data_IF_392245345403
#
_entry.id   IF_392245345403
#
_cell.length_a   1.000
_cell.length_b   1.000
_cell.length_c   1.000
_cell.angle_alpha   90.00
_cell.angle_beta   90.00
_cell.angle_gamma   90.00
#
_symmetry.space_group_name_H-M   'P 1'
#
loop_
_entity.id
_entity.type
_entity.pdbx_description
1 polymer ?
#
# COMPACT_ATOMS: atom_id res chain seq x y z
N UNK A 1 24.87 0.29 11.83
CA UNK A 1 25.65 0.54 10.62
C UNK A 1 23.90 1.16 9.61
N UNK A 2 23.65 2.24 9.45
CA UNK A 2 22.52 2.77 8.78
C UNK A 2 22.64 2.80 7.47
N UNK A 3 21.52 1.94 7.04
CA UNK A 3 21.15 1.48 5.67
C UNK A 3 20.96 2.63 4.54
N UNK A 4 22.04 3.08 4.44
CA UNK A 4 21.40 4.37 3.17
C UNK A 4 20.66 4.19 1.94
N UNK A 5 19.45 4.38 1.89
CA UNK A 5 18.87 4.84 0.17
C UNK A 5 19.16 3.98 -0.92
N UNK A 6 20.51 4.41 -1.36
CA UNK A 6 21.42 3.99 -2.26
C UNK A 6 21.68 2.69 -2.46
N UNK A 7 21.72 1.77 -1.53
CA UNK A 7 22.00 0.66 -0.87
C UNK A 7 20.78 -0.29 -1.51
N UNK A 8 19.24 0.16 -1.41
CA UNK A 8 18.35 -0.71 -1.55
C UNK A 8 17.95 -0.17 -3.54
N UNK A 9 18.05 0.57 -3.55
CA UNK A 9 17.89 0.76 -5.14
C UNK A 9 19.22 0.03 -6.01
N UNK A 10 20.64 0.01 -5.41
CA UNK A 10 21.42 -1.08 -5.62
C UNK A 10 21.12 -2.69 -5.97
N UNK A 11 20.35 -3.17 -5.30
CA UNK A 11 19.97 -4.66 -5.28
C UNK A 11 19.44 -5.28 -6.51
N UNK A 12 18.78 -4.91 -7.45
CA UNK A 12 18.18 -5.88 -9.00
C UNK A 12 19.33 -5.50 -9.98
N UNK A 13 20.35 -4.24 -9.82
CA UNK A 13 21.28 -4.11 -11.21
C UNK A 13 22.53 -4.96 -10.45
N UNK A 14 22.92 -4.96 -9.34
CA UNK A 14 23.40 -6.07 -9.06
C UNK A 14 23.27 -7.39 -9.30
N UNK A 15 22.08 -8.00 -8.79
CA UNK A 15 21.58 -9.24 -9.33
C UNK A 15 21.22 -9.36 -10.39
N UNK A 16 21.01 -8.74 -10.92
CA UNK A 16 20.32 -9.18 -12.89
C UNK A 16 21.74 -8.93 -13.63
N UNK A 17 22.85 -7.86 -13.37
CA UNK A 17 23.54 -7.17 -14.05
C UNK A 17 23.00 -6.51 -15.09
N UNK A 18 23.83 -5.92 -16.27
CA UNK A 18 23.28 -5.15 -17.19
C UNK A 18 21.96 -5.18 -17.75
N UNK A 19 21.04 -3.91 -18.02
CA UNK A 19 19.73 -4.74 -18.52
C UNK A 19 20.58 -4.78 -20.53
N UNK A 20 19.32 -5.93 -20.96
CA UNK A 20 19.58 -6.15 -22.35
C UNK A 20 19.30 -5.05 -22.90
N UNK A 21 19.86 -4.90 -24.33
CA UNK A 21 18.94 -4.21 -24.99
C UNK A 21 17.79 -4.41 -25.83
N UNK A 22 16.79 -3.75 -25.99
CA UNK A 22 15.77 -4.07 -26.68
C UNK A 22 15.60 -4.51 -28.28
N UNK A 23 16.75 -3.98 -28.87
CA UNK A 23 16.63 -5.19 -29.79
C UNK A 23 15.99 -4.71 -31.07
N UNK A 24 16.34 -5.04 -32.27
CA UNK A 24 15.05 -5.75 -33.44
C UNK A 24 14.88 -6.53 -33.61
N UNK A 25 15.39 -7.45 -33.17
CA UNK A 25 15.05 -9.13 -33.66
C UNK A 25 14.12 -9.64 -32.13
N UNK A 26 12.94 -10.34 -32.76
CA UNK A 26 12.14 -11.17 -31.43
C UNK A 26 12.37 -12.18 -30.42
N UNK A 27 13.59 -12.60 -30.36
CA UNK A 27 14.81 -13.35 -29.68
C UNK A 27 15.24 -12.30 -28.53
N UNK A 28 15.53 -10.88 -29.41
CA UNK A 28 16.31 -9.65 -28.37
C UNK A 28 15.42 -9.10 -27.71
N UNK A 29 14.00 -8.85 -27.90
CA UNK A 29 12.58 -8.45 -26.95
C UNK A 29 12.43 -9.37 -26.45
N UNK A 30 12.33 -10.76 -25.94
CA UNK A 30 12.23 -11.68 -25.56
C UNK A 30 13.36 -11.70 -23.93
N UNK A 31 14.18 -11.63 -24.41
CA UNK A 31 15.20 -11.22 -23.50
C UNK A 31 15.25 -10.22 -22.48
N UNK A 32 15.07 -9.25 -22.95
CA UNK A 32 14.55 -7.64 -22.28
C UNK A 32 13.14 -7.89 -21.40
N UNK A 33 12.36 -8.33 -21.86
CA UNK A 33 10.64 -9.02 -21.24
C UNK A 33 11.25 -9.98 -20.31
N UNK A 34 11.99 -11.07 -20.22
CA UNK A 34 12.59 -12.22 -19.32
C UNK A 34 13.15 -10.39 -18.55
N UNK A 35 13.98 -10.16 -18.56
CA UNK A 35 14.92 -8.93 -17.96
C UNK A 35 13.88 -8.25 -16.73
N UNK A 36 13.01 -7.51 -17.60
CA UNK A 36 11.91 -6.69 -17.23
C UNK A 36 11.18 -7.42 -16.33
N UNK A 37 10.33 -8.26 -16.62
CA UNK A 37 10.06 -9.28 -15.58
C UNK A 37 10.69 -9.28 -14.58
N UNK A 38 11.90 -10.18 -14.13
CA UNK A 38 12.68 -10.37 -13.25
C UNK A 38 12.99 -9.14 -12.27
N UNK A 39 13.35 -7.95 -12.97
CA UNK A 39 13.63 -6.83 -12.25
C UNK A 39 12.17 -5.85 -11.55
N UNK A 40 11.04 -5.98 -12.37
CA UNK A 40 9.93 -5.65 -11.92
C UNK A 40 9.13 -6.55 -10.33
N UNK A 41 9.53 -7.85 -10.40
CA UNK A 41 9.67 -8.79 -9.02
C UNK A 41 10.29 -8.14 -8.46
N UNK A 42 11.51 -8.42 -8.10
CA UNK A 42 12.84 -7.79 -7.24
C UNK A 42 11.69 -6.27 -6.73
N UNK A 43 11.42 -5.43 -7.70
CA UNK A 43 11.06 -3.94 -7.09
C UNK A 43 9.42 -3.86 -6.52
N UNK A 44 8.93 -4.93 -6.56
CA UNK A 44 7.63 -5.45 -6.15
C UNK A 44 8.04 -5.91 -5.10
N UNK A 45 9.03 -7.09 -4.39
CA UNK A 45 9.44 -7.34 -3.06
C UNK A 45 9.91 -6.16 -2.34
N UNK A 46 10.67 -5.32 -2.97
CA UNK A 46 11.31 -4.24 -2.06
C UNK A 46 10.14 -3.24 -1.64
N UNK A 47 9.28 -3.05 -2.55
CA UNK A 47 7.77 -2.36 -2.27
C UNK A 47 7.02 -2.75 -1.09
N UNK A 48 6.90 -4.07 -1.02
CA UNK A 48 6.42 -4.64 -0.13
C UNK A 48 7.58 -4.72 1.50
N UNK A 49 8.47 -4.57 1.53
CA UNK A 49 9.54 -4.85 2.72
C UNK A 49 9.15 -3.31 2.84
N UNK A 50 9.05 -2.36 2.03
CA UNK A 50 9.31 -0.68 2.68
C UNK A 50 7.87 -0.71 3.20
N UNK A 51 6.73 -1.14 2.72
CA UNK A 51 5.66 -0.40 2.90
C UNK A 51 4.67 -1.00 4.57
N UNK A 52 5.81 -2.60 4.83
CA UNK A 52 5.16 -2.60 6.83
C UNK A 52 5.87 -2.19 7.31
N UNK A 53 7.66 -1.47 6.82
CA UNK A 53 7.87 -0.45 7.62
C UNK A 53 8.09 1.03 7.94
N UNK A 54 7.35 1.21 6.94
CA UNK A 54 7.04 2.80 7.20
C UNK A 54 5.40 3.12 7.45
N UNK A 55 5.19 4.13 8.26
CA UNK A 55 3.69 3.99 8.93
C UNK A 55 2.51 4.50 7.68
N UNK A 56 1.35 3.99 7.85
CA UNK A 56 0.55 4.41 6.43
C UNK A 56 0.35 5.92 6.67
N UNK A 57 0.43 7.14 7.59
CA UNK A 57 0.69 8.29 7.45
C UNK A 57 1.85 9.11 6.55
N UNK A 58 3.01 8.52 6.65
CA UNK A 58 4.08 8.93 6.03
C UNK A 58 3.99 8.44 4.24
N UNK A 59 3.66 7.01 4.19
CA UNK A 59 2.96 6.46 2.88
C UNK A 59 2.02 7.33 2.23
N UNK A 60 1.32 7.65 3.03
CA UNK A 60 0.29 8.42 2.18
C UNK A 60 1.07 9.67 1.46
N UNK A 61 1.62 10.82 2.30
CA UNK A 61 2.34 11.64 1.56
C UNK A 61 3.37 11.61 0.95
N UNK A 62 3.99 10.66 0.78
CA UNK A 62 5.12 9.77 -0.66
C UNK A 62 4.16 9.85 -1.48
N UNK A 63 3.02 8.98 -1.55
CA UNK A 63 2.24 8.58 -2.65
C UNK A 63 1.57 10.11 -3.10
N UNK A 64 1.55 11.53 -2.34
CA UNK A 64 0.70 12.48 -3.09
C UNK A 64 1.46 13.01 -3.53
N UNK A 65 3.14 13.13 -3.52
CA UNK A 65 3.87 13.65 -3.98
C UNK A 65 4.09 12.97 -5.41
N UNK A 66 3.68 11.73 -5.71
CA UNK A 66 4.16 10.69 -6.78
C UNK A 66 2.80 11.04 -8.09
N UNK A 67 1.90 11.20 -7.39
CA UNK A 67 0.30 10.80 -7.90
C UNK A 67 -0.05 12.24 -9.00
N UNK A 68 0.99 13.38 -9.12
CA UNK A 68 1.08 14.77 -9.55
C UNK A 68 0.95 15.01 -11.05
N UNK A 69 0.40 13.96 -11.80
CA UNK A 69 0.39 13.50 -13.19
C UNK A 69 -1.48 13.29 -13.43
N UNK A 70 -1.93 14.27 -13.50
CA UNK A 70 -2.96 14.81 -13.15
C UNK A 70 -4.73 13.73 -14.02
N UNK A 71 -4.00 12.89 -14.80
CA UNK A 71 -5.30 12.18 -15.35
C UNK A 71 -5.60 10.52 -14.66
N UNK A 72 -4.90 9.73 -13.72
CA UNK A 72 -5.02 9.05 -13.24
C UNK A 72 -5.75 9.65 -11.54
N UNK A 73 -5.42 10.47 -11.28
CA UNK A 73 -5.44 10.96 -9.96
C UNK A 73 -7.06 11.46 -10.10
N UNK A 74 -7.42 12.08 -11.61
CA UNK A 74 -9.21 12.86 -11.79
C UNK A 74 -9.72 11.08 -12.09
N UNK A 75 -9.74 10.20 -12.43
CA UNK A 75 -10.70 8.92 -12.08
C UNK A 75 -10.47 8.30 -11.00
N UNK A 76 -9.14 8.08 -10.06
CA UNK A 76 -9.25 8.01 -8.49
C UNK A 76 -10.56 8.76 -7.65
N UNK A 77 -10.43 9.99 -8.03
CA UNK A 77 -11.17 10.83 -7.49
C UNK A 77 -12.82 10.90 -7.81
N UNK A 78 -13.04 10.53 -9.13
CA UNK A 78 -14.06 10.77 -9.58
C UNK A 78 -14.99 9.40 -8.87
N UNK A 79 -14.11 8.02 -8.29
CA UNK A 79 -14.77 6.70 -8.33
C UNK A 79 -14.92 7.23 -6.60
N UNK A 80 -14.41 7.47 -6.01
CA UNK A 80 -14.41 8.50 -4.39
C UNK A 80 -15.61 9.19 -4.39
N UNK A 81 -15.68 10.01 -5.39
CA UNK A 81 -17.09 11.00 -5.14
C UNK A 81 -18.35 10.50 -5.75
N UNK A 82 -18.26 9.31 -6.96
CA UNK A 82 -18.92 8.49 -7.13
C UNK A 82 -19.41 7.91 -5.81
N UNK A 83 -19.08 7.36 -4.92
CA UNK A 83 -18.97 6.33 -3.90
C UNK A 83 -19.80 7.30 -2.32
N UNK A 84 -19.28 8.70 -2.51
CA UNK A 84 -19.95 8.89 -1.41
C UNK A 84 -21.17 9.85 -1.51
N UNK A 85 -21.18 10.22 -2.78
CA UNK A 85 -22.41 11.21 -3.37
C UNK A 85 -23.47 10.38 -3.15
N UNK A 86 -23.27 8.99 -3.90
CA UNK A 86 -24.58 7.93 -3.52
C UNK A 86 -24.68 7.67 -2.48
N UNK A 87 -25.98 7.00 -1.96
CA UNK A 87 -25.93 5.62 -1.08
C UNK A 87 -25.52 4.42 -1.19
N UNK A 88 -24.48 4.09 -0.71
CA UNK A 88 -24.03 2.43 -1.09
C UNK A 88 -24.12 1.21 0.02
N UNK A 89 -24.76 0.19 -0.16
CA UNK A 89 -24.73 -0.78 0.63
C UNK A 89 -23.79 -1.76 0.57
N UNK A 90 -23.14 -2.41 1.35
CA UNK A 90 -22.21 -3.50 1.66
C UNK A 90 -23.45 -5.06 1.48
N UNK A 91 -22.81 -5.99 0.13
CA UNK A 91 -23.20 -6.91 0.13
C UNK A 91 -22.66 -8.17 0.64
N UNK A 92 -20.91 -7.93 0.70
CA UNK A 92 -20.07 -9.05 1.48
C UNK A 92 -18.82 -8.21 1.79
N UNK A 93 -18.22 -9.00 2.77
CA UNK A 93 -16.60 -8.77 3.09
C UNK A 93 -15.74 -10.01 3.11
N UNK A 94 -14.59 -9.32 2.90
CA UNK A 94 -13.53 -10.48 3.34
C UNK A 94 -12.45 -9.98 4.25
N UNK A 95 -11.85 -10.63 5.28
CA UNK A 95 -11.23 -10.76 6.13
C UNK A 95 -9.47 -10.44 4.83
N UNK A 96 -8.74 -9.39 5.51
CA UNK A 96 -7.53 -8.82 4.57
C UNK A 96 -6.08 -9.56 5.84
N UNK A 97 -5.42 -10.21 6.06
CA UNK A 97 -3.80 -10.42 6.80
C UNK A 97 -4.08 -9.23 7.89
N UNK A 98 -4.58 -8.37 7.86
CA UNK A 98 -4.29 -7.27 8.67
C UNK A 98 -6.03 -6.78 9.78
N UNK A 99 -5.39 -6.93 10.73
CA UNK A 99 -6.42 -6.73 11.51
C UNK A 99 -7.69 -5.57 11.90
N UNK A 100 -8.69 -5.54 11.83
CA UNK A 100 -9.25 -4.35 11.91
C UNK A 100 -9.45 -3.78 10.13
N UNK A 101 -8.71 -4.39 9.39
CA UNK A 101 -8.79 -3.92 7.98
C UNK A 101 -9.83 -5.20 7.20
N UNK A 102 -10.84 -4.55 6.25
CA UNK A 102 -11.89 -5.37 5.73
C UNK A 102 -11.63 -5.07 4.42
N UNK A 103 -12.04 -6.23 3.02
CA UNK A 103 -12.21 -5.82 1.73
C UNK A 103 -13.85 -6.11 1.67
N UNK A 104 -14.79 -5.07 1.11
CA UNK A 104 -16.08 -4.90 0.90
C UNK A 104 -16.36 -4.85 -0.49
N UNK A 105 -17.37 -5.36 -0.71
CA UNK A 105 -18.19 -5.58 -1.87
C UNK A 105 -19.70 -4.34 -1.79
N UNK A 106 -19.62 -3.17 -2.40
CA UNK A 106 -20.62 -2.76 -2.04
C UNK A 106 -21.45 -2.41 -3.29
N UNK A 107 -22.46 -2.46 -2.98
CA UNK A 107 -23.70 -1.94 -4.06
C UNK A 107 -23.51 -0.04 -3.86
N UNK A 108 -23.29 0.43 -5.14
CA UNK A 108 -23.16 2.00 -5.05
C UNK A 108 -24.16 1.93 -6.65
N UNK A 109 -25.84 2.28 -6.72
CA UNK A 109 -26.51 2.48 -7.42
C UNK A 109 -26.95 0.95 -8.36
N UNK A 110 -26.15 1.50 -9.81
CA UNK A 110 -26.22 -0.74 -10.06
C UNK A 110 -24.57 -1.09 -10.35
N UNK A 111 -23.80 -0.13 -9.52
CA UNK A 111 -22.68 -0.85 -9.58
C UNK A 111 -21.79 -1.55 -8.56
N UNK A 112 -21.23 -2.56 -8.77
CA UNK A 112 -20.00 -3.30 -7.47
C UNK A 112 -18.83 -2.60 -7.55
N UNK A 113 -18.82 -2.27 -6.50
CA UNK A 113 -17.32 -1.53 -5.75
C UNK A 113 -16.83 -2.24 -4.92
N UNK A 114 -15.59 -2.40 -5.08
CA UNK A 114 -14.74 -3.45 -4.43
C UNK A 114 -14.22 -2.17 -3.18
N UNK A 115 -14.08 -1.87 -1.90
CA UNK A 115 -13.95 -0.66 -0.97
C UNK A 115 -12.63 -1.42 0.16
N UNK A 116 -11.29 -0.73 0.57
CA UNK A 116 -11.34 -1.11 1.61
C UNK A 116 -11.22 -0.30 3.43
N UNK A 117 -12.50 -0.80 3.74
CA UNK A 117 -12.89 -0.71 5.22
C UNK A 117 -12.02 -0.27 6.30
N UNK A 118 -11.37 0.47 7.28
CA UNK A 118 -10.97 0.43 8.70
C UNK A 118 -11.51 0.43 9.13
N UNK A 119 -11.83 -0.51 9.96
CA UNK A 119 -12.65 -0.66 11.44
C UNK A 119 -11.97 -0.39 12.78
N UNK A 120 -12.04 0.91 13.08
CA UNK A 120 -11.40 0.73 14.79
C UNK A 120 -12.20 0.29 15.69
N UNK A 121 -11.22 -0.43 16.79
CA UNK A 121 -11.82 -1.18 17.68
C UNK A 121 -12.14 0.15 18.72
N UNK A 122 -13.13 0.59 19.08
CA UNK A 122 -13.39 1.66 20.17
C UNK A 122 -13.77 1.06 21.10
N UNK A 123 -13.16 1.48 22.03
CA UNK A 123 -13.26 0.71 23.75
C UNK A 123 -13.76 1.57 24.31
N UNK A 124 -15.10 1.54 25.57
CA UNK A 124 -14.96 2.53 26.42
C UNK A 124 -14.75 2.29 28.00
N UNK A 125 -13.52 3.11 28.35
CA UNK A 125 -13.06 2.52 29.98
C UNK A 125 -13.62 3.75 30.72
N UNK A 126 -14.26 3.38 31.40
CA UNK A 126 -14.43 4.06 32.72
C UNK A 126 -13.03 3.87 33.57
N UNK A 127 -12.20 5.06 34.00
CA UNK A 127 -10.92 4.46 34.57
C UNK A 127 -11.50 6.03 36.20
N UNK A 128 -11.49 5.16 37.05
CA UNK A 128 -11.05 5.99 38.46
C UNK A 128 -10.11 6.75 38.65
N UNK A 129 -8.97 6.24 38.62
CA UNK A 129 -7.69 6.87 38.68
C UNK A 129 -6.88 7.34 37.25
N UNK A 130 -5.74 8.93 37.59
CA UNK A 130 -4.91 9.33 36.59
C UNK A 130 -3.89 8.20 36.00
N UNK A 131 -4.22 7.81 34.84
CA UNK A 131 -3.33 7.08 34.24
C UNK A 131 -2.02 7.61 34.38
N UNK A 132 -1.58 8.82 34.79
CA UNK A 132 -0.34 9.24 35.10
C UNK A 132 0.33 8.50 36.29
N UNK A 133 -0.69 8.25 37.16
CA UNK A 133 -0.23 7.73 38.54
C UNK A 133 0.72 6.32 38.70
N UNK A 134 0.67 5.42 37.23
CA UNK A 134 0.97 3.82 37.45
C UNK A 134 2.07 3.87 36.80
N UNK A 135 3.05 4.75 36.48
CA UNK A 135 4.47 4.91 36.06
C UNK A 135 5.32 4.31 36.98
N UNK A 136 4.95 4.23 38.57
CA UNK A 136 5.72 4.03 39.66
C UNK A 136 5.94 2.46 40.46
N UNK A 137 5.27 1.77 40.28
CA UNK A 137 5.27 0.59 40.95
C UNK A 137 4.96 -0.76 40.31
N UNK A 138 5.62 -1.31 39.63
CA UNK A 138 6.12 -2.23 38.74
C UNK A 138 7.77 -2.55 39.01
N UNK A 139 8.30 -2.68 40.09
CA UNK A 139 9.73 -3.73 40.20
C UNK A 139 9.27 -4.37 41.48
N UNK A 140 8.91 -5.46 41.52
CA UNK A 140 9.01 -6.62 42.35
C UNK A 140 9.43 -7.85 41.49
#
# INVERSE_FOLDING_TARGET
MELNDKTITRQWRIALGPPPIFGQTINQHIKWLNYQKHKWNIQYEQRLNQSSIISDKIQLKIKQKILNDGKIDTYIRRAAEHLHTHPWQIISYELTDQIGIFKAWCLVENELIQIKIKVPRIFYVNYRTSIENNNIQTQH
#
